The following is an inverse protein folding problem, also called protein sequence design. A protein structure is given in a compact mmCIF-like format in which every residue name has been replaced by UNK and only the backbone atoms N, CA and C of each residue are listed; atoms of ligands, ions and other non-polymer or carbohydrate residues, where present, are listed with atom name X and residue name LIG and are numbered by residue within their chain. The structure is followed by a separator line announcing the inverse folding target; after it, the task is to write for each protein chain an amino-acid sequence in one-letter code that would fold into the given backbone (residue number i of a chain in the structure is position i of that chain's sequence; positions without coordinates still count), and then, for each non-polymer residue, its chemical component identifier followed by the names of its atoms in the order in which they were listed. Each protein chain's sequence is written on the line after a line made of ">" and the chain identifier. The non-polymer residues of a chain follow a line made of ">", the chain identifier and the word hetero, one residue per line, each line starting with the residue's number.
data_IF_236437502086
#
_entry.id   IF_236437502086
#
_cell.length_a   1.000
_cell.length_b   1.000
_cell.length_c   1.000
_cell.angle_alpha   90.00
_cell.angle_beta   90.00
_cell.angle_gamma   90.00
#
_symmetry.space_group_name_H-M   'P 1'
#
loop_
_entity.id
_entity.type
_entity.pdbx_description
1 polymer ?
#
# COMPACT_ATOMS: atom_id res chain seq x y z
N UNK A 1 -37.09 33.53 -52.45
CA UNK A 1 -35.98 32.32 -51.62
C UNK A 1 -36.85 31.68 -50.85
N UNK A 2 -36.81 30.31 -51.11
CA UNK A 2 -37.40 29.19 -50.23
C UNK A 2 -35.85 28.64 -49.44
N UNK A 3 -36.53 28.52 -48.23
CA UNK A 3 -35.56 27.81 -47.05
C UNK A 3 -36.00 26.49 -47.14
N UNK A 4 -35.02 25.85 -47.93
CA UNK A 4 -35.16 23.94 -47.73
C UNK A 4 -34.96 23.84 -46.04
N UNK A 5 -35.78 23.34 -45.43
CA UNK A 5 -35.23 22.44 -44.03
C UNK A 5 -35.35 21.42 -43.98
N UNK A 6 -33.48 20.90 -43.95
CA UNK A 6 -33.00 19.74 -43.96
C UNK A 6 -33.49 18.73 -42.66
N UNK A 7 -34.02 17.40 -42.83
CA UNK A 7 -34.73 17.04 -42.11
C UNK A 7 -33.96 15.27 -41.96
N UNK A 8 -33.09 15.07 -41.01
CA UNK A 8 -32.25 13.86 -40.69
C UNK A 8 -33.13 12.90 -39.66
N UNK A 9 -33.82 12.75 -40.42
CA UNK A 9 -34.68 11.01 -39.88
C UNK A 9 -35.76 10.35 -41.32
N UNK A 10 -34.86 9.38 -42.06
CA UNK A 10 -35.23 8.24 -42.84
C UNK A 10 -33.62 7.68 -43.60
N UNK A 11 -33.39 6.68 -42.88
CA UNK A 11 -32.76 5.87 -43.67
C UNK A 11 -32.25 4.51 -42.43
N UNK A 12 -33.19 3.85 -41.45
CA UNK A 12 -32.50 2.50 -40.72
C UNK A 12 -32.96 1.72 -42.09
N UNK A 13 -31.83 1.00 -42.76
CA UNK A 13 -31.93 0.11 -43.62
C UNK A 13 -32.01 -1.29 -42.56
N UNK A 14 -32.60 -2.02 -42.07
CA UNK A 14 -33.23 -3.07 -41.39
C UNK A 14 -32.34 -4.14 -42.28
N UNK A 15 -30.40 -4.34 -41.54
CA UNK A 15 -30.31 -5.65 -41.98
C UNK A 15 -30.65 -6.66 -41.18
N UNK A 16 -31.55 -7.47 -41.86
CA UNK A 16 -31.74 -8.57 -41.69
C UNK A 16 -30.65 -9.94 -41.65
N UNK A 17 -29.86 -10.18 -40.22
CA UNK A 17 -29.33 -11.05 -40.15
C UNK A 17 -29.74 -12.03 -40.15
N UNK A 18 -30.25 -12.49 -41.79
CA UNK A 18 -30.24 -14.58 -41.69
C UNK A 18 -29.25 -15.02 -41.42
N UNK A 19 -28.84 -15.64 -40.84
CA UNK A 19 -27.73 -16.20 -40.49
C UNK A 19 -28.41 -17.56 -41.22
N UNK A 20 -26.95 -17.93 -41.91
CA UNK A 20 -27.50 -19.52 -42.74
C UNK A 20 -27.69 -20.71 -41.95
N UNK A 21 -28.66 -20.74 -42.21
CA UNK A 21 -29.42 -22.60 -41.69
C UNK A 21 -27.89 -23.23 -41.18
N UNK A 22 -27.14 -23.57 -41.84
CA UNK A 22 -26.27 -24.46 -42.26
C UNK A 22 -25.22 -23.74 -41.29
N UNK A 23 -25.14 -22.71 -41.10
CA UNK A 23 -23.77 -22.08 -39.99
C UNK A 23 -24.35 -22.42 -38.65
N UNK A 24 -25.53 -22.25 -38.14
CA UNK A 24 -26.71 -22.78 -36.66
C UNK A 24 -26.33 -24.08 -36.45
N UNK A 25 -26.27 -24.69 -37.73
CA UNK A 25 -26.63 -26.32 -37.59
C UNK A 25 -24.96 -27.08 -37.01
N UNK A 26 -24.27 -26.29 -38.12
CA UNK A 26 -22.39 -26.60 -38.01
C UNK A 26 -22.20 -25.69 -36.59
N UNK A 27 -22.29 -24.72 -36.05
CA UNK A 27 -22.15 -24.12 -34.20
C UNK A 27 -22.94 -25.30 -33.43
N UNK A 28 -24.44 -25.88 -33.45
CA UNK A 28 -24.92 -26.89 -32.62
C UNK A 28 -24.15 -28.18 -32.45
N UNK A 29 -23.85 -28.28 -33.58
CA UNK A 29 -23.20 -29.56 -33.88
C UNK A 29 -21.57 -29.84 -33.33
N UNK A 30 -20.88 -28.58 -33.33
CA UNK A 30 -19.76 -28.59 -32.98
C UNK A 30 -19.53 -28.38 -31.12
N UNK A 31 -20.92 -27.50 -30.78
CA UNK A 31 -20.72 -27.58 -29.40
C UNK A 31 -21.49 -29.14 -28.56
N UNK A 32 -22.09 -29.84 -29.37
CA UNK A 32 -22.28 -31.45 -29.21
C UNK A 32 -21.70 -31.95 -28.42
N UNK A 33 -20.58 -32.07 -29.63
CA UNK A 33 -19.34 -32.80 -30.00
C UNK A 33 -18.54 -32.21 -28.81
N UNK A 34 -17.85 -30.84 -28.78
CA UNK A 34 -17.32 -30.31 -27.07
C UNK A 34 -17.90 -31.00 -26.11
N UNK A 35 -19.11 -30.70 -25.92
CA UNK A 35 -19.99 -31.12 -24.83
C UNK A 35 -19.66 -33.15 -24.82
N UNK A 36 -19.34 -33.45 -25.80
CA UNK A 36 -18.93 -35.21 -25.48
C UNK A 36 -17.53 -35.49 -25.25
N UNK A 37 -16.69 -34.53 -25.57
CA UNK A 37 -15.34 -34.65 -25.44
C UNK A 37 -15.37 -34.67 -23.73
N UNK A 38 -15.77 -33.62 -23.48
CA UNK A 38 -16.05 -32.75 -21.74
C UNK A 38 -16.02 -34.05 -21.13
N UNK A 39 -17.68 -34.46 -21.40
CA UNK A 39 -17.71 -35.84 -20.74
C UNK A 39 -17.10 -37.02 -20.44
N UNK A 40 -16.42 -37.47 -21.77
CA UNK A 40 -15.28 -38.61 -21.80
C UNK A 40 -14.01 -38.13 -21.11
N UNK A 41 -13.97 -36.81 -21.01
CA UNK A 41 -12.16 -36.44 -20.03
C UNK A 41 -12.73 -36.56 -18.69
N UNK A 42 -14.34 -36.16 -18.24
CA UNK A 42 -14.41 -36.57 -16.76
C UNK A 42 -14.33 -37.07 -16.10
N UNK A 43 -14.64 -38.24 -17.00
CA UNK A 43 -14.52 -39.95 -16.60
C UNK A 43 -12.84 -40.32 -16.47
N UNK A 44 -11.93 -39.70 -16.60
CA UNK A 44 -10.90 -40.50 -16.17
C UNK A 44 -9.87 -40.23 -15.64
N UNK A 45 -9.90 -40.43 -14.14
CA UNK A 45 -9.50 -40.34 -12.70
C UNK A 45 -7.71 -40.24 -13.45
N UNK A 46 -7.17 -38.95 -12.88
CA UNK A 46 -6.02 -38.94 -13.14
C UNK A 46 -5.30 -37.79 -14.18
N UNK A 47 -6.13 -36.89 -14.73
CA UNK A 47 -6.34 -36.13 -16.53
C UNK A 47 -6.27 -34.22 -15.24
N UNK A 48 -6.45 -33.89 -14.11
CA UNK A 48 -6.58 -32.27 -13.76
C UNK A 48 -5.85 -31.76 -14.30
N UNK A 49 -4.67 -32.37 -14.42
CA UNK A 49 -3.12 -30.90 -14.30
C UNK A 49 -3.14 -31.16 -16.15
N UNK A 50 -3.53 -31.66 -16.56
CA UNK A 50 -3.24 -31.78 -18.33
C UNK A 50 -4.26 -30.85 -18.89
N UNK A 51 -5.33 -30.65 -18.15
CA UNK A 51 -7.22 -30.25 -18.95
C UNK A 51 -6.91 -29.00 -19.28
N UNK A 52 -6.17 -28.05 -18.40
CA UNK A 52 -6.05 -26.50 -18.59
C UNK A 52 -5.51 -26.37 -19.88
N UNK A 53 -4.76 -26.70 -20.05
CA UNK A 53 -3.94 -26.77 -21.29
C UNK A 53 -4.19 -27.01 -22.93
N UNK A 54 -4.99 -27.99 -22.66
CA UNK A 54 -5.94 -28.97 -23.74
C UNK A 54 -6.85 -28.10 -23.90
N UNK A 55 -7.82 -27.71 -22.99
CA UNK A 55 -9.05 -26.77 -23.26
C UNK A 55 -8.92 -25.56 -23.91
N UNK A 56 -7.31 -24.95 -23.18
CA UNK A 56 -7.39 -23.58 -24.15
C UNK A 56 -6.80 -23.21 -25.81
N UNK A 57 -6.88 -24.65 -25.99
CA UNK A 57 -6.66 -24.94 -27.58
C UNK A 57 -8.06 -24.85 -28.53
N UNK A 58 -9.31 -25.62 -27.86
CA UNK A 58 -10.75 -25.18 -28.28
C UNK A 58 -11.30 -23.94 -29.15
N UNK A 59 -11.37 -23.64 -29.98
CA UNK A 59 -12.16 -22.31 -30.44
C UNK A 59 -13.42 -21.59 -29.34
N UNK A 60 -14.03 -22.69 -28.83
CA UNK A 60 -15.73 -22.20 -28.06
C UNK A 60 -14.64 -22.27 -26.39
N UNK A 61 -13.71 -22.88 -25.55
CA UNK A 61 -13.40 -22.25 -25.01
C UNK A 61 -12.64 -20.94 -25.07
N UNK A 62 -11.83 -20.70 -26.19
CA UNK A 62 -10.61 -19.61 -26.67
C UNK A 62 -12.04 -18.36 -26.86
N UNK A 63 -13.53 -18.69 -27.22
CA UNK A 63 -14.23 -17.19 -27.40
C UNK A 63 -15.00 -16.82 -26.25
N UNK A 64 -15.12 -18.26 -25.55
CA UNK A 64 -15.48 -17.83 -24.12
C UNK A 64 -15.12 -17.69 -22.82
N UNK A 65 -13.81 -17.53 -23.19
CA UNK A 65 -12.57 -16.56 -22.54
C UNK A 65 -12.14 -15.45 -23.04
N UNK A 66 -12.75 -15.08 -24.32
CA UNK A 66 -12.59 -13.91 -25.02
C UNK A 66 -13.71 -12.70 -24.55
N UNK A 67 -14.64 -13.83 -25.15
CA UNK A 67 -15.77 -12.97 -24.16
C UNK A 67 -16.19 -12.77 -22.80
N UNK A 68 -15.67 -13.58 -21.85
CA UNK A 68 -15.30 -13.22 -20.53
C UNK A 68 -14.58 -12.05 -20.25
N UNK A 69 -13.49 -12.08 -21.03
CA UNK A 69 -12.29 -11.15 -20.63
C UNK A 69 -12.87 -9.75 -21.13
N UNK A 70 -13.57 -9.65 -22.61
CA UNK A 70 -14.29 -8.05 -22.67
C UNK A 70 -15.24 -7.68 -21.57
N UNK A 71 -16.20 -8.98 -21.22
CA UNK A 71 -16.99 -8.32 -20.20
C UNK A 71 -16.09 -8.14 -18.86
N UNK A 72 -15.29 -8.93 -18.54
CA UNK A 72 -14.75 -7.91 -17.40
C UNK A 72 -14.10 -6.73 -17.41
N UNK A 73 -13.25 -6.63 -18.86
CA UNK A 73 -12.90 -5.43 -19.49
C UNK A 73 -13.81 -4.61 -19.16
N UNK A 74 -15.00 -4.44 -19.64
CA UNK A 74 -16.10 -3.76 -19.43
C UNK A 74 -16.40 -3.48 -18.38
N UNK A 75 -16.93 -3.96 -17.62
CA UNK A 75 -17.33 -4.22 -16.30
C UNK A 75 -15.81 -3.16 -15.84
N UNK A 76 -14.84 -3.22 -15.03
CA UNK A 76 -13.73 -3.17 -14.84
C UNK A 76 -13.82 -1.49 -15.42
N UNK A 77 -14.12 -1.00 -16.51
CA UNK A 77 -14.06 0.54 -17.34
C UNK A 77 -15.49 1.29 -16.68
N UNK A 78 -16.39 0.31 -16.73
CA UNK A 78 -18.17 0.72 -16.22
C UNK A 78 -17.61 1.30 -14.49
N UNK A 79 -17.19 0.00 -13.80
CA UNK A 79 -16.58 0.39 -12.34
C UNK A 79 -15.63 1.86 -12.33
N UNK A 80 -14.39 2.02 -13.28
CA UNK A 80 -13.54 2.96 -13.11
C UNK A 80 -14.15 4.37 -13.14
N UNK A 81 -14.95 4.15 -14.33
CA UNK A 81 -16.03 5.74 -14.76
C UNK A 81 -16.65 5.83 -14.20
N UNK A 82 -17.39 4.85 -13.11
CA UNK A 82 -18.34 5.27 -11.83
C UNK A 82 -17.42 5.86 -10.68
N UNK A 83 -16.48 5.36 -10.43
CA UNK A 83 -15.59 5.65 -9.46
C UNK A 83 -14.54 7.18 -9.61
N UNK A 84 -14.33 7.66 -10.80
CA UNK A 84 -13.98 8.95 -11.17
C UNK A 84 -15.33 9.81 -10.84
N UNK A 85 -16.70 9.60 -11.71
CA UNK A 85 -17.33 10.45 -11.24
C UNK A 85 -17.81 10.80 -10.08
N UNK A 86 -17.81 9.23 -8.96
CA UNK A 86 -17.85 9.37 -7.68
C UNK A 86 -16.68 10.28 -7.44
N UNK A 87 -15.43 10.41 -7.23
CA UNK A 87 -14.49 10.68 -6.40
C UNK A 87 -14.56 12.87 -7.18
N UNK A 88 -15.15 12.87 -8.40
CA UNK A 88 -15.01 14.44 -8.88
C UNK A 88 -16.30 14.98 -7.87
N UNK A 89 -17.45 14.19 -8.01
CA UNK A 89 -19.09 15.02 -7.02
C UNK A 89 -17.86 14.86 -5.09
N UNK A 90 -17.25 13.68 -4.99
CA UNK A 90 -16.76 13.73 -3.83
C UNK A 90 -15.78 15.56 -3.66
N UNK A 91 -15.21 15.58 -4.36
CA UNK A 91 -14.23 16.69 -4.24
C UNK A 91 -14.79 18.16 -4.22
N UNK A 92 -16.02 17.78 -5.31
CA UNK A 92 -16.62 19.12 -5.45
C UNK A 92 -17.43 19.57 -4.36
N UNK A 93 -17.67 18.11 -3.21
CA UNK A 93 -18.65 18.58 -2.39
C UNK A 93 -17.90 18.89 -1.15
N UNK A 94 -16.70 18.67 -1.02
CA UNK A 94 -15.25 19.06 0.20
C UNK A 94 -14.68 20.46 -0.48
N UNK A 95 -14.55 20.63 -1.65
CA UNK A 95 -14.49 22.31 -2.22
C UNK A 95 -15.93 22.93 -1.79
N UNK A 96 -16.86 22.72 -1.69
CA UNK A 96 -18.30 23.51 -1.21
C UNK A 96 -18.10 23.43 0.13
N UNK A 97 -18.09 22.87 0.98
CA UNK A 97 -18.16 22.91 2.43
C UNK A 97 -16.66 23.95 2.95
N UNK A 98 -15.53 23.74 2.25
CA UNK A 98 -14.51 24.43 2.61
C UNK A 98 -14.65 26.05 1.99
N UNK A 99 -15.65 26.11 1.09
CA UNK A 99 -15.70 27.26 0.61
C UNK A 99 -17.32 27.76 1.31
N UNK A 100 -17.93 26.89 2.35
CA UNK A 100 -18.85 27.61 3.12
C UNK A 100 -18.26 28.49 4.32
N UNK A 101 -17.28 27.91 5.31
CA UNK A 101 -16.59 27.95 6.39
C UNK A 101 -15.74 29.45 5.86
N UNK A 102 -14.94 29.19 4.41
CA UNK A 102 -14.57 30.72 3.99
C UNK A 102 -15.52 31.86 3.86
N UNK A 103 -16.73 31.81 3.87
CA UNK A 103 -17.96 32.70 3.77
C UNK A 103 -18.14 33.84 4.82
N UNK A 104 -17.51 33.40 6.37
CA UNK A 104 -17.65 34.55 6.91
C UNK A 104 -16.56 35.58 6.63
N UNK A 105 -17.10 36.47 5.87
CA UNK A 105 -16.70 37.83 5.87
C UNK A 105 -16.45 38.68 7.49
N UNK A 106 -15.22 38.87 7.67
CA UNK A 106 -15.33 40.32 8.77
C UNK A 106 -16.08 41.70 7.94
N UNK A 107 -16.61 41.91 8.63
CA UNK A 107 -17.34 43.35 8.82
C UNK A 107 -16.56 44.36 9.25
N UNK A 108 -16.12 45.26 8.48
CA UNK A 108 -15.16 46.26 8.28
C UNK A 108 -15.51 47.04 9.20
N UNK A 109 -15.55 47.13 10.51
CA UNK A 109 -15.58 48.23 11.70
C UNK A 109 -14.56 49.38 11.64
N UNK A 110 -15.26 50.28 11.48
CA UNK A 110 -14.59 51.49 11.23
C UNK A 110 -13.47 51.89 12.32
N UNK A 111 -11.93 52.82 12.20
CA UNK A 111 -11.02 52.95 12.88
C UNK A 111 -12.03 54.08 14.13
N UNK A 112 -11.30 53.98 15.61
CA UNK A 112 -11.07 55.25 16.48
C UNK A 112 -9.68 55.73 15.95
N UNK A 113 -9.89 57.04 16.38
CA UNK A 113 -8.27 58.05 16.58
C UNK A 113 -8.48 57.56 17.72
N UNK A 114 -6.65 57.66 17.88
CA UNK A 114 -5.57 58.20 18.86
C UNK A 114 -5.51 59.35 19.50
N UNK A 115 -5.93 59.02 21.13
CA UNK A 115 -5.82 60.02 22.18
C UNK A 115 -4.91 59.69 22.88
N UNK A 116 -3.53 60.16 23.39
CA UNK A 116 -2.74 60.41 24.42
C UNK A 116 -3.14 60.66 25.50
N UNK A 117 -2.87 59.29 26.47
CA UNK A 117 -1.50 60.48 28.33
C UNK A 117 -1.87 58.52 28.83
N UNK A 118 -0.84 59.03 29.21
CA UNK A 118 -0.05 58.98 30.34
C UNK A 118 -0.40 58.80 31.73
N UNK A 119 0.45 58.00 32.46
CA UNK A 119 0.92 57.75 33.72
C UNK A 119 0.11 57.38 34.89
N UNK A 120 1.43 56.31 35.66
CA UNK A 120 1.58 56.69 36.96
C UNK A 120 1.37 55.18 37.71
N UNK A 121 1.91 54.39 38.28
CA UNK A 121 2.23 54.18 39.42
C UNK A 121 1.97 53.23 40.42
N UNK A 122 2.12 52.23 41.07
CA UNK A 122 3.16 51.91 42.02
C UNK A 122 2.82 50.47 43.05
N UNK A 123 3.95 49.91 43.04
CA UNK A 123 4.06 49.23 43.88
C UNK A 123 3.29 48.39 44.99
N UNK A 124 4.14 47.55 45.37
CA UNK A 124 4.66 46.64 46.85
C UNK A 124 3.59 45.41 47.76
N UNK A 125 4.38 44.97 47.64
CA UNK A 125 5.23 44.05 48.76
C UNK A 125 4.14 43.08 49.24
N UNK A 126 4.72 41.60 49.51
CA UNK A 126 5.58 41.13 50.93
C UNK A 126 5.04 40.41 52.08
N UNK A 127 5.53 39.62 52.06
CA UNK A 127 5.25 38.72 53.46
C UNK A 127 4.87 37.69 53.66
N UNK A 128 4.61 36.53 54.21
CA UNK A 128 5.50 36.09 55.34
C UNK A 128 5.07 34.65 55.62
N UNK A 129 6.50 33.17 55.63
CA UNK A 129 5.85 32.47 56.26
C UNK A 129 6.06 32.45 57.75
N UNK A 130 5.40 31.44 58.05
CA UNK A 130 6.18 30.75 59.24
C UNK A 130 5.83 28.98 59.51
N UNK A 131 6.98 28.60 59.48
CA UNK A 131 7.68 27.31 60.20
C UNK A 131 7.05 26.61 61.16
N UNK A 132 7.31 25.41 61.60
CA UNK A 132 7.85 24.31 62.18
C UNK A 132 6.16 23.58 63.29
N UNK A 133 7.06 22.31 63.28
CA UNK A 133 7.80 21.61 63.75
C UNK A 133 7.49 20.03 63.47
N UNK A 134 8.44 19.00 63.60
CA UNK A 134 9.45 18.13 64.01
C UNK A 134 8.27 16.78 64.91
N UNK A 135 8.33 15.79 64.28
CA UNK A 135 9.06 14.61 64.72
C UNK A 135 9.66 13.32 64.19
N UNK A 136 10.81 12.95 64.55
CA UNK A 136 11.13 11.91 64.17
C UNK A 136 11.28 10.54 64.05
N UNK A 137 10.92 9.53 63.59
CA UNK A 137 11.37 8.13 63.29
C UNK A 137 12.24 7.65 62.46
N UNK A 138 13.18 7.50 63.24
CA UNK A 138 14.72 6.52 62.28
C UNK A 138 14.01 5.32 62.26
N UNK A 139 14.03 4.55 60.65
CA UNK A 139 14.43 3.50 60.43
C UNK A 139 15.10 3.11 59.08
N UNK A 140 16.61 3.04 59.13
CA UNK A 140 17.26 2.14 58.53
C UNK A 140 17.34 1.80 57.15
N UNK A 141 18.37 2.45 56.71
CA UNK A 141 19.19 2.12 55.36
C UNK A 141 19.94 1.16 54.95
N UNK A 142 19.12 0.47 53.95
CA UNK A 142 19.55 -0.52 53.38
C UNK A 142 20.26 -0.04 51.75
N UNK A 143 21.91 0.88 51.61
CA UNK A 143 21.78 1.11 50.30
C UNK A 143 22.17 -0.11 49.02
N UNK A 144 20.90 -0.26 47.94
CA UNK A 144 21.64 -1.07 46.96
C UNK A 144 22.02 -0.23 46.03
N UNK A 145 23.40 -1.09 44.94
CA UNK A 145 24.06 0.37 44.44
C UNK A 145 23.17 0.43 43.07
N UNK A 146 23.30 2.04 42.84
CA UNK A 146 23.23 2.61 41.72
C UNK A 146 23.54 2.17 40.20
N UNK A 147 22.98 0.88 39.85
CA UNK A 147 23.63 0.75 38.41
C UNK A 147 23.35 1.84 37.25
N UNK A 148 24.76 2.53 36.94
CA UNK A 148 24.91 2.93 35.68
C UNK A 148 24.58 2.28 34.27
N UNK A 149 23.34 3.09 34.20
CA UNK A 149 22.45 2.90 33.04
C UNK A 149 23.98 2.77 31.95
N UNK A 150 25.13 2.60 31.56
CA UNK A 150 25.74 2.27 30.80
C UNK A 150 25.18 2.25 29.41
N UNK A 151 25.11 3.19 28.66
CA UNK A 151 24.46 3.14 27.31
C UNK A 151 24.88 2.14 26.50
N UNK A 152 24.33 0.99 26.54
CA UNK A 152 24.54 0.09 25.43
C UNK A 152 25.01 -0.15 24.47
N UNK A 153 25.89 0.30 23.76
CA UNK A 153 26.62 1.06 22.27
C UNK A 153 25.66 -0.22 21.42
N UNK A 154 24.82 -0.14 20.30
CA UNK A 154 23.83 -0.92 19.57
C UNK A 154 25.13 -1.58 18.93
N UNK A 155 24.68 -3.17 19.29
CA UNK A 155 25.43 -4.58 19.03
C UNK A 155 25.07 -4.29 17.60
N UNK A 156 26.21 -4.36 16.62
CA UNK A 156 26.48 -4.49 15.27
C UNK A 156 25.72 -5.49 14.85
N UNK A 157 24.50 -5.28 14.48
CA UNK A 157 23.74 -6.39 13.45
C UNK A 157 24.37 -6.97 12.45
N UNK A 158 25.03 -7.86 12.36
CA UNK A 158 26.24 -8.76 11.57
C UNK A 158 25.01 -9.68 10.26
N UNK A 159 25.98 -9.58 9.06
CA UNK A 159 25.10 -10.21 8.00
C UNK A 159 25.15 -11.72 8.01
N UNK A 160 23.86 -12.12 8.66
CA UNK A 160 23.48 -14.14 7.91
C UNK A 160 22.86 -14.70 6.98
N UNK A 161 23.12 -14.25 6.08
CA UNK A 161 22.21 -15.00 5.06
C UNK A 161 21.79 -16.19 4.80
N UNK A 162 20.86 -17.15 4.82
CA UNK A 162 20.64 -18.06 4.86
C UNK A 162 20.11 -18.69 3.14
N UNK A 163 20.54 -18.00 2.37
CA UNK A 163 20.46 -18.28 0.98
C UNK A 163 21.49 -17.74 0.27
N UNK A 164 21.84 -18.26 -1.38
CA UNK A 164 23.14 -17.70 -2.02
C UNK A 164 22.79 -16.08 -2.44
N UNK A 165 23.65 -15.12 -2.05
CA UNK A 165 23.41 -13.85 -2.78
C UNK A 165 24.73 -13.51 -3.48
N UNK A 166 25.34 -14.30 -4.10
CA UNK A 166 25.96 -14.12 -5.22
C UNK A 166 25.98 -13.88 -6.23
N UNK A 167 26.20 -12.28 -6.80
CA UNK A 167 25.99 -11.77 -8.04
C UNK A 167 25.97 -12.52 -9.57
N UNK A 168 26.48 -14.10 -9.45
CA UNK A 168 26.51 -15.00 -10.60
C UNK A 168 24.95 -16.28 -10.13
N UNK A 169 24.93 -16.09 -9.04
CA UNK A 169 23.83 -16.61 -8.90
C UNK A 169 22.46 -16.28 -8.71
N UNK A 170 22.52 -14.45 -8.66
CA UNK A 170 21.59 -13.31 -8.52
C UNK A 170 21.14 -13.14 -9.85
N UNK A 171 22.18 -13.71 -10.93
CA UNK A 171 22.06 -13.62 -12.20
C UNK A 171 20.66 -14.70 -12.92
N UNK A 172 20.46 -15.53 -12.01
CA UNK A 172 19.81 -16.68 -12.58
C UNK A 172 17.96 -16.53 -12.42
N UNK A 173 17.38 -16.07 -13.66
CA UNK A 173 16.19 -15.55 -13.20
C UNK A 173 14.97 -16.63 -12.29
N UNK A 174 15.27 -18.24 -12.38
CA UNK A 174 14.28 -19.29 -11.52
C UNK A 174 14.77 -19.18 -10.55
N UNK A 175 16.72 -18.59 -10.32
CA UNK A 175 16.80 -18.64 -8.66
C UNK A 175 15.98 -17.19 -7.96
N UNK A 176 15.59 -16.29 -8.68
CA UNK A 176 15.14 -14.98 -8.50
C UNK A 176 13.31 -15.15 -8.06
N UNK A 177 13.11 -15.91 -8.86
CA UNK A 177 11.80 -16.23 -8.87
C UNK A 177 11.28 -17.20 -7.23
N UNK A 178 12.12 -18.37 -7.25
CA UNK A 178 12.03 -19.08 -6.46
C UNK A 178 12.24 -18.37 -5.00
N UNK A 179 12.90 -17.34 -4.51
CA UNK A 179 13.54 -17.17 -3.52
C UNK A 179 13.03 -16.03 -3.09
N UNK A 180 12.65 -15.05 -4.33
CA UNK A 180 12.48 -13.54 -3.74
C UNK A 180 11.02 -13.17 -4.26
N UNK A 181 10.30 -14.24 -5.51
CA UNK A 181 9.20 -13.15 -5.57
C UNK A 181 7.96 -14.60 -5.95
N UNK A 182 6.89 -13.92 -5.58
CA UNK A 182 5.22 -14.57 -5.65
C UNK A 182 4.73 -14.37 -6.73
N UNK A 183 4.51 -14.78 -7.87
CA UNK A 183 3.93 -13.98 -9.04
C UNK A 183 2.37 -14.26 -8.92
N UNK A 184 1.02 -13.81 -8.96
CA UNK A 184 -0.29 -13.48 -9.14
C UNK A 184 -0.87 -14.86 -10.01
N UNK A 185 -1.77 -15.32 -9.79
CA UNK A 185 -2.19 -15.81 -10.71
C UNK A 185 -2.96 -15.28 -11.98
N UNK A 186 -2.90 -14.08 -11.77
CA UNK A 186 -4.00 -13.17 -12.54
C UNK A 186 -2.38 -12.60 -13.62
N UNK A 187 -1.80 -12.30 -13.23
CA UNK A 187 -0.32 -11.73 -13.86
C UNK A 187 0.90 -12.72 -14.57
N UNK A 188 1.83 -12.06 -14.91
CA UNK A 188 2.72 -12.63 -15.45
C UNK A 188 3.97 -11.77 -15.74
N UNK A 189 5.40 -12.31 -15.01
CA UNK A 189 6.90 -11.31 -15.46
C UNK A 189 7.69 -11.95 -16.41
N UNK A 190 8.87 -11.38 -16.77
CA UNK A 190 9.43 -12.14 -17.47
C UNK A 190 11.51 -11.75 -17.18
N UNK A 191 11.93 -12.60 -17.70
CA UNK A 191 13.46 -12.09 -17.33
C UNK A 191 14.30 -10.95 -17.71
N UNK A 192 13.39 -9.99 -18.57
CA UNK A 192 13.84 -8.65 -18.90
C UNK A 192 13.26 -7.86 -17.63
N UNK A 193 12.11 -8.00 -17.09
CA UNK A 193 11.55 -7.50 -16.09
C UNK A 193 12.41 -7.93 -14.57
N UNK A 194 12.63 -8.71 -14.81
CA UNK A 194 13.10 -9.29 -12.89
C UNK A 194 14.41 -9.19 -13.30
N UNK A 195 15.53 -8.10 -12.85
CA UNK A 195 16.81 -8.54 -13.12
C UNK A 195 17.94 -7.62 -11.98
N UNK A 196 18.07 -8.83 -11.27
CA UNK A 196 18.70 -8.78 -9.48
C UNK A 196 19.78 -7.18 -10.09
N UNK A 197 20.84 -7.54 -11.06
CA UNK A 197 21.77 -6.65 -11.17
C UNK A 197 21.45 -5.35 -11.77
N UNK A 198 20.35 -4.85 -12.18
CA UNK A 198 19.80 -3.56 -12.28
C UNK A 198 19.43 -2.97 -11.05
N UNK A 199 18.31 -3.80 -10.39
CA UNK A 199 17.60 -3.42 -9.53
C UNK A 199 18.98 -3.43 -8.40
N UNK A 200 19.63 -3.99 -8.62
CA UNK A 200 21.20 -3.54 -7.32
C UNK A 200 22.08 -2.33 -7.74
N UNK A 201 21.64 -1.81 -8.93
CA UNK A 201 22.31 -1.06 -9.55
C UNK A 201 22.09 0.60 -9.14
N UNK A 202 20.29 0.23 -8.82
CA UNK A 202 19.41 1.56 -8.63
C UNK A 202 20.15 2.35 -7.77
N UNK A 203 20.26 3.77 -7.90
CA UNK A 203 20.48 4.69 -6.50
C UNK A 203 19.35 4.87 -5.83
N UNK A 204 19.04 4.41 -4.66
CA UNK A 204 18.25 4.95 -4.09
C UNK A 204 18.81 5.68 -2.58
N UNK A 205 19.46 6.07 -2.77
CA UNK A 205 19.86 7.25 -1.66
C UNK A 205 19.04 8.21 -1.31
N UNK A 206 18.73 8.91 -0.28
CA UNK A 206 17.81 9.77 0.38
C UNK A 206 18.64 10.53 1.32
N UNK A 207 19.11 11.74 0.97
CA UNK A 207 19.92 12.70 1.97
C UNK A 207 18.83 12.71 3.46
N UNK A 208 18.86 12.38 4.62
CA UNK A 208 18.34 13.38 6.15
C UNK A 208 18.02 14.51 5.76
N UNK A 209 17.27 15.77 5.21
CA UNK A 209 16.89 17.23 4.68
C UNK A 209 15.82 17.16 6.32
N UNK A 210 16.77 18.37 7.08
CA UNK A 210 16.26 18.57 8.50
C UNK A 210 14.70 19.65 7.97
N UNK A 211 13.35 19.14 8.29
CA UNK A 211 12.22 19.85 8.11
C UNK A 211 11.87 20.20 7.23
N UNK A 212 11.95 18.94 6.30
CA UNK A 212 10.85 18.68 4.94
C UNK A 212 10.64 17.21 5.24
N UNK A 213 9.26 16.59 5.06
CA UNK A 213 8.99 15.29 5.12
C UNK A 213 9.32 14.72 3.78
N UNK A 214 10.25 13.72 3.80
CA UNK A 214 10.76 12.68 3.36
C UNK A 214 10.58 11.46 2.64
N UNK A 215 9.75 10.70 3.85
CA UNK A 215 8.68 9.35 3.75
C UNK A 215 7.26 9.79 4.15
N UNK A 216 6.71 9.47 3.41
CA UNK A 216 4.81 9.30 3.78
C UNK A 216 4.45 7.76 3.65
N UNK A 217 3.77 7.91 5.29
CA UNK A 217 3.19 6.83 5.65
C UNK A 217 1.53 6.91 5.58
N UNK A 218 0.75 6.10 4.85
CA UNK A 218 -0.97 5.61 4.79
C UNK A 218 -1.03 4.57 4.88
N UNK A 219 -2.32 4.27 5.10
CA UNK A 219 -3.39 3.27 4.87
C UNK A 219 -4.40 3.37 4.24
N UNK A 220 -4.63 2.66 2.91
CA UNK A 220 -5.89 2.71 1.94
C UNK A 220 -6.87 2.12 2.89
N UNK A 221 -5.88 0.94 3.82
CA UNK A 221 -7.11 -0.22 4.90
C UNK A 221 -7.10 0.34 6.00
N UNK A 222 -7.55 1.75 6.61
CA UNK A 222 -7.00 1.87 8.13
C UNK A 222 -7.87 1.04 8.88
N UNK A 223 -8.95 0.53 8.31
CA UNK A 223 -10.09 -0.58 9.83
C UNK A 223 -9.03 -1.81 9.55
N UNK A 224 -7.94 -2.39 9.39
CA UNK A 224 -7.14 -3.20 9.59
C UNK A 224 -7.10 -3.59 11.02
N UNK A 225 -7.31 -4.96 12.09
CA UNK A 225 -6.98 -5.08 13.06
C UNK A 225 -6.34 -6.66 13.41
N UNK A 226 -6.02 -6.43 14.07
CA UNK A 226 -5.34 -7.96 14.80
C UNK A 226 -6.03 -8.92 15.38
N UNK A 227 -5.70 -9.90 16.40
CA UNK A 227 -6.35 -11.09 17.08
C UNK A 227 -6.51 -10.71 18.32
N UNK A 228 -5.88 -9.52 18.72
CA UNK A 228 -5.40 -8.72 20.01
C UNK A 228 -6.45 -7.58 19.89
N UNK A 229 -6.18 -7.07 18.76
CA UNK A 229 -6.85 -5.12 18.93
C UNK A 229 -8.30 -5.23 19.75
N UNK A 230 -8.03 -4.36 20.81
CA UNK A 230 -9.06 -3.82 21.21
C UNK A 230 -10.61 -3.04 20.80
N UNK A 231 -11.70 -3.54 20.60
CA UNK A 231 -12.71 -2.59 19.99
C UNK A 231 -12.51 -1.13 20.33
N UNK A 232 -12.40 -0.12 19.46
CA UNK A 232 -12.47 1.41 19.16
C UNK A 232 -11.40 1.90 19.30
N UNK A 233 -10.05 1.14 19.54
CA UNK A 233 -8.87 0.91 19.95
C UNK A 233 -7.87 1.27 18.09
N UNK A 234 -7.33 2.68 18.35
CA UNK A 234 -7.16 2.65 16.89
C UNK A 234 -5.33 2.62 17.18
N UNK A 235 -5.17 2.93 18.25
CA UNK A 235 -3.66 2.46 18.92
C UNK A 235 -3.30 0.89 18.32
N UNK A 236 -4.60 -0.16 18.59
CA UNK A 236 -4.19 -1.63 18.00
C UNK A 236 -4.51 -1.90 17.20
N UNK A 237 -4.60 -0.69 16.06
CA UNK A 237 -5.01 -1.16 14.18
C UNK A 237 -3.42 -0.88 13.84
N UNK A 238 -3.84 -1.16 12.38
CA UNK A 238 -2.66 -1.25 11.50
C UNK A 238 -2.24 0.73 11.55
N UNK A 239 -3.05 1.70 12.09
CA UNK A 239 -2.98 2.83 11.90
C UNK A 239 -1.69 2.84 13.16
N UNK A 240 -1.80 2.44 14.22
CA UNK A 240 -1.17 1.98 15.52
C UNK A 240 0.00 1.59 15.20
N UNK A 241 0.21 0.69 14.35
CA UNK A 241 1.92 0.12 13.99
C UNK A 241 2.32 1.50 12.90
N UNK A 242 1.73 2.48 12.28
CA UNK A 242 1.85 3.14 11.56
C UNK A 242 2.85 4.04 12.57
N UNK A 243 2.13 4.35 13.10
CA UNK A 243 2.66 5.31 14.41
C UNK A 243 3.73 5.38 15.16
N UNK A 244 4.22 4.14 15.44
CA UNK A 244 5.38 3.14 15.84
C UNK A 244 6.27 3.48 14.97
N UNK A 245 5.91 3.05 13.69
CA UNK A 245 7.14 2.98 12.30
C UNK A 245 7.76 4.39 12.25
N UNK A 246 6.70 5.90 12.32
CA UNK A 246 7.05 6.24 12.28
C UNK A 246 8.11 7.21 13.29
N UNK A 247 7.33 7.19 14.48
CA UNK A 247 8.56 7.59 15.94
C UNK A 247 10.15 6.23 15.36
N UNK A 248 10.12 5.32 14.95
CA UNK A 248 11.19 5.14 14.50
C UNK A 248 11.92 5.47 13.76
N UNK A 249 11.27 5.32 12.79
CA UNK A 249 12.10 6.13 11.36
C UNK A 249 12.82 8.00 11.81
N UNK A 250 11.68 8.48 12.70
CA UNK A 250 12.04 10.04 13.04
C UNK A 250 12.84 10.21 14.14
N UNK A 251 12.79 8.98 15.28
CA UNK A 251 13.63 9.30 16.29
C UNK A 251 14.83 8.52 16.10
N UNK A 252 14.99 7.44 16.01
CA UNK A 252 16.08 6.30 15.60
C UNK A 252 16.95 6.79 14.66
N UNK A 253 16.19 7.33 14.10
CA UNK A 253 17.03 7.10 12.14
C UNK A 253 16.94 8.47 11.83
N UNK A 254 16.08 9.53 12.51
CA UNK A 254 16.43 11.14 12.08
C UNK A 254 15.44 11.46 10.94
N UNK A 255 14.89 10.69 10.19
CA UNK A 255 13.50 10.87 9.03
C UNK A 255 12.90 12.26 9.53
N UNK A 256 12.54 12.93 8.32
CA UNK A 256 10.88 13.55 8.73
C UNK A 256 10.01 12.38 7.86
N UNK A 257 9.50 12.15 8.41
CA UNK A 257 7.92 11.30 8.34
C UNK A 257 6.77 12.01 8.48
N UNK A 258 6.04 12.10 7.48
CA UNK A 258 4.64 12.30 7.38
C UNK A 258 3.48 11.00 7.42
N UNK A 259 3.24 10.64 8.78
CA UNK A 259 2.15 9.60 8.91
C UNK A 259 0.38 10.23 8.52
N UNK A 260 0.08 9.79 7.65
CA UNK A 260 -1.57 9.98 7.26
C UNK A 260 -2.49 9.11 7.57
N UNK A 261 -3.40 9.75 8.45
CA UNK A 261 -4.40 8.97 9.89
C UNK A 261 -5.53 8.92 9.01
N UNK A 262 -5.88 9.35 7.42
CA UNK A 262 -7.24 9.27 7.00
C UNK A 262 -7.78 8.24 6.97
N UNK A 263 -9.16 7.61 6.69
CA UNK A 263 -9.86 6.34 6.96
C UNK A 263 -10.74 6.50 5.50
N UNK A 264 -9.67 6.27 4.81
CA UNK A 264 -9.78 6.36 3.22
C UNK A 264 -10.98 4.77 2.44
N UNK A 265 -11.32 3.73 3.53
CA UNK A 265 -11.82 2.76 3.65
C UNK A 265 -13.34 2.88 3.93
N UNK A 266 -13.16 4.41 4.94
CA UNK A 266 -14.70 4.74 5.40
C UNK A 266 -15.19 6.53 4.47
N UNK A 267 -14.55 6.44 4.25
CA UNK A 267 -14.35 7.90 3.37
C UNK A 267 -16.31 7.91 2.72
N UNK A 268 -17.06 7.05 2.17
CA UNK A 268 -18.35 7.14 2.43
C UNK A 268 -19.10 7.18 3.67
N UNK A 269 -18.26 7.02 4.64
CA UNK A 269 -19.40 6.82 5.93
C UNK A 269 -19.53 5.32 6.23
N UNK A 270 -19.01 4.53 5.03
CA UNK A 270 -19.14 2.86 5.35
C UNK A 270 -18.07 2.35 4.61
N UNK A 271 -17.86 1.25 5.37
CA UNK A 271 -16.37 0.12 4.88
C UNK A 271 -16.51 0.06 3.53
N UNK A 272 -15.73 0.39 2.56
CA UNK A 272 -15.11 0.34 1.36
C UNK A 272 -14.13 0.48 0.81
N UNK A 273 -13.80 -0.90 0.86
CA UNK A 273 -12.28 -1.27 0.61
C UNK A 273 -11.88 -0.98 -0.77
N UNK A 274 -13.10 -1.56 -2.14
CA UNK A 274 -12.92 -1.53 -3.00
C UNK A 274 -12.50 -0.40 -3.76
N UNK A 275 -13.05 1.05 -3.09
CA UNK A 275 -13.06 2.55 -3.12
C UNK A 275 -11.56 3.64 -2.55
N UNK A 276 -10.76 2.40 -1.35
CA UNK A 276 -10.12 3.48 -0.77
C UNK A 276 -8.64 3.43 -1.10
N UNK A 277 -8.11 2.89 -2.23
CA UNK A 277 -7.17 3.38 -3.20
C UNK A 277 -7.63 4.93 -4.29
N UNK A 278 -8.94 4.68 -4.58
CA UNK A 278 -9.29 5.78 -5.58
C UNK A 278 -9.62 6.79 -4.48
N UNK A 279 -9.82 6.99 -3.15
CA UNK A 279 -10.23 8.09 -2.57
C UNK A 279 -8.45 8.24 -1.58
N UNK A 280 -7.85 7.51 -1.81
CA UNK A 280 -6.28 7.73 -0.89
C UNK A 280 -5.71 8.37 -2.27
N UNK A 281 -5.68 7.93 -3.20
CA UNK A 281 -5.38 8.71 -4.13
C UNK A 281 -5.34 9.97 -4.18
N UNK A 282 -6.97 10.51 -4.69
CA UNK A 282 -7.31 11.39 -4.57
C UNK A 282 -6.64 12.53 -3.61
N UNK A 283 -6.40 12.08 -2.35
CA UNK A 283 -5.70 13.29 -1.55
C UNK A 283 -4.34 12.99 -1.31
N UNK A 284 -3.89 11.94 -1.81
CA UNK A 284 -2.37 12.35 -1.68
C UNK A 284 -1.48 12.24 -2.99
N UNK A 285 -2.44 12.87 -4.24
CA UNK A 285 -1.47 13.46 -5.52
C UNK A 285 -1.54 14.90 -5.36
N UNK A 286 -2.46 15.56 -4.91
CA UNK A 286 -2.07 17.33 -4.55
C UNK A 286 -1.03 17.73 -3.11
N UNK A 287 -1.25 16.49 -2.10
CA UNK A 287 -0.29 16.59 -0.90
C UNK A 287 1.42 16.20 -1.63
N UNK A 288 1.39 14.94 -2.28
CA UNK A 288 2.87 14.61 -2.87
C UNK A 288 2.80 16.02 -4.21
N UNK A 289 2.54 16.51 -4.76
CA UNK A 289 2.51 17.46 -5.47
C UNK A 289 3.09 19.03 -4.87
N UNK A 290 2.59 19.12 -3.69
CA UNK A 290 2.79 20.49 -2.07
C UNK A 290 4.43 19.90 -1.64
N UNK A 291 4.56 18.71 -1.48
CA UNK A 291 5.47 17.79 -0.64
C UNK A 291 6.29 17.55 -1.86
N UNK A 292 7.24 17.93 -2.66
CA UNK A 292 7.82 17.49 -3.88
C UNK A 292 9.18 16.41 -3.01
N UNK A 293 9.92 17.02 -1.57
CA UNK A 293 10.58 16.21 -0.93
C UNK A 293 10.67 14.98 -0.39
N UNK A 294 8.98 14.68 -0.33
CA UNK A 294 8.83 13.39 0.10
C UNK A 294 9.01 12.83 -1.48
N UNK A 295 10.07 11.54 -0.94
CA UNK A 295 10.72 10.75 -2.32
C UNK A 295 10.35 8.71 -1.96
N UNK A 296 10.01 8.43 -0.75
CA UNK A 296 9.35 7.30 -0.50
C UNK A 296 7.82 7.17 0.19
N UNK A 297 6.76 6.43 -0.49
CA UNK A 297 5.29 6.48 -0.08
C UNK A 297 5.36 4.99 -0.02
N UNK A 298 5.00 4.83 1.69
CA UNK A 298 4.36 3.43 1.99
C UNK A 298 2.61 3.28 2.60
N UNK A 299 2.33 2.71 1.78
CA UNK A 299 0.79 1.86 2.04
C UNK A 299 1.02 0.73 3.11
N UNK A 300 0.82 1.09 4.49
CA UNK A 300 0.81 -0.12 5.12
C UNK A 300 -0.42 -0.95 5.64
N UNK A 301 0.06 -1.98 5.61
CA UNK A 301 -1.31 -3.02 5.87
C UNK A 301 -0.84 -3.87 6.63
N UNK A 302 -1.96 -4.86 6.71
CA UNK A 302 -2.02 -6.23 7.14
C UNK A 302 -2.42 -7.51 6.15
N UNK A 303 -1.57 -8.06 6.01
CA UNK A 303 -2.47 -9.32 5.13
C UNK A 303 -3.85 -10.08 5.36
N UNK A 304 -4.55 -10.74 4.90
CA UNK A 304 -5.69 -12.00 4.94
C UNK A 304 -5.19 -13.17 4.63
N UNK A 305 -5.21 -13.56 5.83
CA UNK A 305 -4.89 -15.25 5.73
C UNK A 305 -5.84 -16.56 6.57
N UNK A 306 -5.85 -17.56 5.88
CA UNK A 306 -6.97 -18.91 6.90
C UNK A 306 -6.73 -18.62 8.35
N UNK A 307 -7.31 -18.13 9.23
CA UNK A 307 -7.54 -18.11 10.80
C UNK A 307 -6.66 -19.63 11.23
N UNK A 308 -6.32 -20.59 10.62
CA UNK A 308 -5.34 -21.16 11.32
C UNK A 308 -4.05 -21.11 11.12
N UNK A 309 -3.59 -19.99 10.10
CA UNK A 309 -2.12 -19.37 9.89
C UNK A 309 -1.73 -18.70 10.60
N UNK A 310 -0.87 -18.63 11.01
CA UNK A 310 0.06 -17.53 11.74
C UNK A 310 1.20 -17.17 11.33
N UNK A 311 1.69 -16.00 10.92
CA UNK A 311 2.77 -15.50 10.47
C UNK A 311 4.08 -14.76 11.28
N UNK A 312 4.19 -15.61 12.07
CA UNK A 312 5.15 -15.64 12.93
C UNK A 312 6.66 -16.13 12.71
N UNK A 313 7.63 -15.65 13.23
CA UNK A 313 9.31 -15.72 13.51
C UNK A 313 9.69 -15.00 14.52
N UNK A 314 10.98 -15.51 14.67
CA UNK A 314 11.86 -15.34 16.22
C UNK A 314 12.82 -14.15 15.74
N UNK A 315 12.66 -12.45 15.94
CA UNK A 315 14.30 -11.87 15.74
C UNK A 315 14.58 -11.19 17.01
N UNK A 316 15.74 -10.89 17.25
CA UNK A 316 16.80 -10.46 18.25
C UNK A 316 15.62 -11.22 19.75
N UNK A 317 15.51 -12.35 19.76
CA UNK A 317 14.51 -13.05 20.58
C UNK A 317 12.95 -12.53 21.31
N UNK A 318 12.20 -12.08 20.18
CA UNK A 318 11.16 -11.67 20.06
C UNK A 318 10.52 -12.09 19.27
N UNK A 319 8.88 -12.51 19.35
CA UNK A 319 8.16 -12.79 18.65
C UNK A 319 7.34 -12.00 17.15
N UNK A 320 7.85 -11.95 16.05
CA UNK A 320 7.94 -11.03 15.08
C UNK A 320 7.15 -11.26 14.17
N UNK A 321 6.43 -10.44 12.96
CA UNK A 321 5.13 -10.93 12.06
C UNK A 321 6.27 -10.73 10.86
N UNK A 322 5.90 -11.81 10.21
CA UNK A 322 6.59 -11.92 8.75
C UNK A 322 6.27 -10.86 8.07
N UNK A 323 6.66 -10.23 7.00
CA UNK A 323 6.80 -9.18 6.05
C UNK A 323 6.24 -9.50 4.64
N UNK A 324 5.85 -8.90 3.80
CA UNK A 324 5.68 -8.91 2.55
C UNK A 324 5.52 -7.74 1.95
N UNK A 325 6.45 -7.76 0.90
CA UNK A 325 6.66 -6.81 -0.39
C UNK A 325 5.68 -6.81 -1.49
N UNK A 326 4.83 -5.79 -1.66
CA UNK A 326 3.64 -6.01 -2.86
C UNK A 326 4.10 -4.86 -4.24
N UNK A 327 3.76 -5.32 -4.95
CA UNK A 327 3.97 -4.62 -6.44
C UNK A 327 3.15 -4.97 -7.43
N UNK A 328 2.67 -3.81 -7.97
CA UNK A 328 1.27 -4.01 -8.79
C UNK A 328 2.22 -3.58 -9.97
N UNK A 329 2.11 -4.86 -11.01
CA UNK A 329 2.67 -4.48 -12.52
C UNK A 329 1.64 -3.50 -13.32
N UNK A 330 0.57 -3.41 -13.00
CA UNK A 330 -0.31 -3.14 -13.82
C UNK A 330 -0.63 -3.73 -15.50
N UNK A 331 -0.79 -4.87 -15.17
CA UNK A 331 -0.48 -6.01 -16.53
C UNK A 331 -0.83 -7.17 -15.79
N UNK A 332 -1.86 -7.44 -16.74
CA UNK A 332 -2.57 -9.12 -16.28
C UNK A 332 -2.48 -9.74 -17.30
N UNK A 333 -2.68 -11.50 -17.35
CA UNK A 333 -2.55 -12.71 -18.41
C UNK A 333 -3.54 -11.87 -19.67
N UNK A 334 -4.55 -11.82 -19.32
CA UNK A 334 -5.42 -11.65 -19.76
C UNK A 334 -5.74 -10.71 -20.78
N UNK A 335 -5.70 -9.48 -20.10
CA UNK A 335 -5.68 -7.87 -20.59
C UNK A 335 -4.31 -7.27 -21.38
N UNK A 336 -3.13 -8.38 -20.93
CA UNK A 336 -1.72 -7.56 -21.05
C UNK A 336 -1.42 -5.93 -20.05
N UNK A 337 -1.16 -5.18 -21.29
CA UNK A 337 -0.74 -3.90 -20.02
C UNK A 337 -2.07 -2.82 -19.61
N UNK A 338 -2.66 -2.63 -18.26
CA UNK A 338 -3.21 -1.86 -18.60
C UNK A 338 -3.43 -0.16 -18.63
N UNK A 339 -3.63 0.21 -19.89
CA UNK A 339 -3.04 1.37 -20.12
C UNK A 339 -4.83 2.12 -19.36
N UNK A 340 -5.36 1.82 -18.73
CA UNK A 340 -6.20 2.70 -17.74
C UNK A 340 -5.67 2.90 -16.23
N UNK A 341 -4.75 2.00 -16.40
CA UNK A 341 -4.30 2.10 -14.60
C UNK A 341 -2.20 2.37 -14.99
N UNK A 342 -2.24 2.75 -15.77
CA UNK A 342 -0.62 3.51 -16.37
C UNK A 342 0.37 3.41 -14.66
N UNK A 343 1.35 2.75 -14.68
CA UNK A 343 2.63 3.04 -13.94
C UNK A 343 4.15 3.03 -14.50
N UNK A 344 4.02 4.21 -14.32
CA UNK A 344 5.56 4.65 -15.01
C UNK A 344 6.87 4.02 -14.11
N UNK A 345 6.28 3.68 -12.70
CA UNK A 345 7.45 3.33 -11.62
C UNK A 345 7.39 1.63 -11.71
N UNK A 346 7.06 1.08 -12.55
CA UNK A 346 6.97 0.15 -12.11
C UNK A 346 8.81 -0.86 -11.97
N UNK A 347 9.49 -0.61 -12.50
CA UNK A 347 10.99 -0.83 -12.53
C UNK A 347 11.46 -0.49 -11.35
N UNK A 348 11.57 1.12 -10.95
CA UNK A 348 12.14 1.68 -9.45
C UNK A 348 11.24 1.20 -8.42
N UNK A 349 10.03 1.07 -8.56
CA UNK A 349 9.02 0.04 -7.26
C UNK A 349 9.48 -1.45 -7.37
N UNK A 350 9.98 -2.11 -8.05
CA UNK A 350 10.78 -3.25 -7.96
C UNK A 350 11.79 -3.24 -7.52
N UNK A 351 13.07 -2.38 -7.99
CA UNK A 351 14.41 -2.48 -7.45
C UNK A 351 14.22 -1.77 -5.91
N UNK A 352 13.23 -1.06 -5.74
CA UNK A 352 13.11 -0.59 -4.21
C UNK A 352 12.83 -1.95 -2.79
N UNK A 353 11.87 -2.58 -3.48
CA UNK A 353 11.28 -3.61 -3.18
C UNK A 353 12.22 -4.54 -3.14
N UNK A 354 13.41 -5.10 -3.95
CA UNK A 354 13.73 -6.04 -3.88
C UNK A 354 15.53 -5.49 -3.34
N UNK A 355 15.67 -4.43 -3.28
CA UNK A 355 17.01 -3.75 -1.95
C UNK A 355 16.52 -3.72 -1.05
N UNK A 356 15.49 -3.78 -0.68
CA UNK A 356 14.90 -4.25 0.85
C UNK A 356 14.97 -5.41 1.14
N UNK A 357 14.31 -6.21 0.40
CA UNK A 357 14.12 -7.59 0.64
C UNK A 357 15.74 -8.58 0.45
N UNK A 358 16.82 -7.82 -0.81
CA UNK A 358 18.13 -8.00 -0.34
C UNK A 358 18.49 -7.90 1.13
N UNK A 359 18.43 -6.52 1.50
CA UNK A 359 19.03 -6.24 2.98
C UNK A 359 18.36 -7.24 4.02
N UNK A 360 16.77 -7.46 3.60
CA UNK A 360 16.32 -8.44 4.87
C UNK A 360 17.13 -10.04 5.07
N UNK A 361 17.26 -10.13 3.35
CA UNK A 361 17.75 -11.84 2.98
C UNK A 361 19.35 -11.55 3.78
N UNK A 362 19.95 -10.42 3.88
CA UNK A 362 21.32 -10.20 4.84
C UNK A 362 21.30 -9.91 5.89
N UNK A 363 20.29 -10.20 6.76
CA UNK A 363 20.49 -9.23 8.10
C UNK A 363 19.69 -9.89 8.58
N UNK A 364 18.30 -10.42 8.47
CA UNK A 364 17.13 -10.79 9.02
C UNK A 364 16.04 -11.48 7.97
N UNK A 365 16.72 -13.03 8.08
CA UNK A 365 16.42 -14.04 6.82
C UNK A 365 15.06 -14.04 6.76
N UNK A 366 14.84 -14.69 8.22
CA UNK A 366 13.29 -14.56 8.00
C UNK A 366 12.03 -13.68 8.36
N UNK A 367 12.41 -12.21 8.34
CA UNK A 367 11.46 -11.46 8.26
C UNK A 367 10.37 -11.52 7.48
N UNK A 368 10.81 -11.79 5.82
CA UNK A 368 10.25 -11.37 5.16
C UNK A 368 9.79 -13.05 4.77
N UNK A 369 8.68 -12.67 3.76
CA UNK A 369 7.90 -13.93 2.83
C UNK A 369 7.96 -13.65 1.51
N UNK A 370 8.93 -12.86 0.94
CA UNK A 370 9.13 -12.35 -0.21
C UNK A 370 8.00 -10.78 -0.96
N UNK A 371 8.60 -11.14 -2.41
CA UNK A 371 7.36 -9.57 -3.35
C UNK A 371 6.64 -10.26 -3.91
N UNK A 372 5.51 -10.24 -3.70
CA UNK A 372 4.00 -10.17 -4.07
C UNK A 372 3.81 -9.65 -5.98
N UNK A 373 4.05 -10.06 -6.54
CA UNK A 373 3.49 -9.10 -7.84
C UNK A 373 2.22 -9.67 -8.04
N UNK A 374 1.78 -8.44 -8.36
CA UNK A 374 0.19 -8.50 -8.91
C UNK A 374 -0.46 -7.63 -9.84
N UNK A 375 -1.46 -7.71 -10.72
CA UNK A 375 -1.97 -7.48 -12.03
C UNK A 375 -2.47 -6.01 -11.74
N UNK A 376 -3.10 -5.40 -10.53
CA UNK A 376 -3.03 -3.83 -10.69
C UNK A 376 -2.37 -3.18 -9.87
N UNK A 377 -1.97 -1.70 -9.93
CA UNK A 377 -1.39 -0.97 -9.35
C UNK A 377 -0.70 -0.55 -8.29
N UNK A 378 -2.17 -0.08 -7.48
CA UNK A 378 -1.99 -0.04 -5.89
C UNK A 378 -1.87 0.88 -5.40
N UNK A 379 -1.77 2.45 -6.36
CA UNK A 379 -0.90 3.54 -6.42
C UNK A 379 0.29 3.52 -6.36
N UNK A 380 1.05 2.69 -6.73
CA UNK A 380 2.72 2.64 -6.81
C UNK A 380 3.02 3.55 -8.03
N UNK A 381 2.20 3.65 -8.51
CA UNK A 381 2.62 4.61 -9.75
C UNK A 381 2.72 6.31 -9.15
N UNK A 382 2.42 6.56 -7.77
CA UNK A 382 3.08 8.12 -7.04
C UNK A 382 4.36 8.28 -7.19
N UNK A 383 5.34 7.37 -6.64
CA UNK A 383 6.57 7.93 -6.55
C UNK A 383 7.48 6.30 -7.14
N UNK A 384 8.87 6.66 -7.49
CA UNK A 384 9.66 5.74 -7.82
C UNK A 384 10.06 4.80 -6.58
N UNK A 385 9.99 5.16 -5.39
CA UNK A 385 10.03 4.24 -4.27
C UNK A 385 8.89 4.12 -3.40
N UNK A 386 7.64 3.61 -3.86
CA UNK A 386 6.22 3.03 -3.44
C UNK A 386 6.34 1.53 -3.01
N UNK A 387 5.63 1.75 -2.19
CA UNK A 387 5.82 0.07 -1.58
C UNK A 387 4.63 0.36 -0.87
N UNK A 388 3.72 -1.21 -1.44
CA UNK A 388 2.59 -1.70 -0.27
C UNK A 388 3.27 -2.70 0.06
N UNK A 389 3.02 -2.72 1.52
CA UNK A 389 3.59 -3.11 2.86
C UNK A 389 2.47 -3.94 3.53
N UNK A 390 2.66 -5.39 3.28
CA UNK A 390 1.79 -6.58 4.41
C UNK A 390 2.84 -6.50 5.55
N UNK A 391 2.21 -5.77 6.98
CA UNK A 391 2.85 -6.27 8.10
C UNK A 391 1.74 -7.33 8.99
N UNK A 392 2.65 -8.73 8.77
CA UNK A 392 2.10 -10.10 9.22
C UNK A 392 0.51 -10.46 9.20
N UNK A 393 -0.48 -10.74 9.44
CA UNK A 393 -1.80 -10.88 9.29
C UNK A 393 -2.77 -10.91 9.98
N UNK A 394 -4.16 -10.71 9.88
CA UNK A 394 -5.23 -10.47 11.43
C UNK A 394 -5.00 -11.45 12.37
N UNK A 395 -4.24 -12.73 12.24
CA UNK A 395 -3.96 -13.71 12.91
C UNK A 395 -2.60 -13.38 14.09
N UNK A 396 -2.03 -12.36 13.65
CA UNK A 396 -0.79 -11.81 14.29
C UNK A 396 -1.48 -10.91 15.52
N UNK A 397 -0.70 -10.52 16.85
CA UNK A 397 -0.69 -9.67 17.59
C UNK A 397 -0.17 -8.23 17.28
N UNK A 398 -0.80 -7.19 17.76
CA UNK A 398 -0.44 -5.72 17.63
C UNK A 398 1.28 -6.21 17.79
N UNK A 399 1.66 -6.57 18.70
CA UNK A 399 2.97 -6.78 19.23
C UNK A 399 3.88 -6.95 18.56
N UNK A 400 3.40 -8.60 18.07
CA UNK A 400 4.53 -8.92 16.92
C UNK A 400 4.58 -7.94 15.72
N UNK A 401 3.42 -7.57 15.46
CA UNK A 401 3.69 -6.20 14.08
C UNK A 401 4.66 -5.21 14.32
N UNK A 402 4.28 -4.96 15.22
CA UNK A 402 5.22 -3.32 16.02
C UNK A 402 6.70 -4.08 15.82
N UNK A 403 6.95 -5.31 16.86
CA UNK A 403 8.66 -5.96 16.64
C UNK A 403 9.12 -5.95 15.15
N UNK A 404 7.79 -6.50 14.02
CA UNK A 404 8.51 -6.22 12.61
C UNK A 404 8.95 -5.03 12.25
N UNK A 405 8.55 -3.97 12.70
CA UNK A 405 8.70 -2.41 12.47
C UNK A 405 10.09 -2.25 12.97
N UNK A 406 10.76 -2.75 14.22
CA UNK A 406 12.27 -2.70 14.12
C UNK A 406 13.42 -2.50 12.86
N UNK A 407 13.26 -4.20 12.73
CA UNK A 407 14.01 -4.75 11.71
C UNK A 407 13.31 -4.00 10.01
N UNK A 408 12.39 -3.89 9.82
CA UNK A 408 11.87 -3.15 8.51
C UNK A 408 12.58 -1.53 8.43
N UNK A 409 12.14 -0.98 9.62
CA UNK A 409 12.97 0.30 9.56
C UNK A 409 14.59 0.49 9.78
N UNK A 410 15.82 -0.52 10.10
CA UNK A 410 16.84 -0.80 9.73
C UNK A 410 17.30 -1.19 8.49
N UNK A 411 16.38 -2.41 7.73
CA UNK A 411 17.07 -2.41 6.09
C UNK A 411 16.32 -1.18 5.65
N UNK A 412 15.45 -0.09 5.57
CA UNK A 412 14.64 0.69 5.04
C UNK A 412 16.18 1.96 5.11
N UNK A 413 16.66 1.97 6.40
CA UNK A 413 17.81 3.09 6.63
C UNK A 413 18.80 2.29 6.06
N UNK A 414 18.87 1.48 5.82
CA UNK A 414 20.29 0.78 5.07
C UNK A 414 19.92 1.09 3.39
N UNK A 415 19.01 0.59 2.51
CA UNK A 415 18.56 1.12 1.53
C UNK A 415 18.70 2.43 0.93
N UNK A 416 18.24 3.21 2.16
CA UNK A 416 17.99 4.75 1.50
C UNK A 416 19.50 5.57 2.17
N UNK A 417 20.24 4.87 2.57
CA UNK A 417 21.48 5.15 2.76
C UNK A 417 22.76 4.82 2.46
N UNK A 418 22.54 3.51 1.33
CA UNK A 418 23.34 3.07 0.36
C UNK A 418 24.51 1.71 0.98
N UNK A 419 23.93 1.29 2.21
CA UNK A 419 25.05 0.48 3.14
C UNK A 419 24.93 -0.99 2.66
#
# INVERSE_FOLDING_TARGET
>A
MRSVKYNPQKNIIGLSERGDPVSKVRQVLYLVLECCIFAILALVPGVFVLQKNVFRQLPLYCFLEGQAVEDQQRRDRETYEKLVESNTRYLGKMVREENKDARVTPEITEKPQITDSAKHEERSKVTETPKSEKDNVQTVRTEAPAEEETATAAAQVVPVPEIDLAPETLADYDYLMNHFFIVDSATETTAEQINAAQFLAEDLTLPKEAGLPQILIYHSHSQETFCDSREGKEEDTIVGVGDYLTELLSETYGYQVMHVTEKFDLAGGELDRSKAYDYARAWLEPVLKENPSIQVVIDLHRDGVPDDRRLVTEINGKETAQLLFYNGLSHTINSGDLSYLPNPYIQDNLAFSFQLEYQAALYYPELYRGIYLAGLRYNLHLRPRALLLEAGAQTNTVQEVKNAMEPFADILDRVLQGK
#
